data_IF_695172555494
#
_entry.id   IF_695172555494
#
_cell.length_a   1.000
_cell.length_b   1.000
_cell.length_c   1.000
_cell.angle_alpha   90.00
_cell.angle_beta   90.00
_cell.angle_gamma   90.00
#
_symmetry.space_group_name_H-M   'P 1'
#
loop_
_entity.id
_entity.type
_entity.pdbx_description
1 polymer ?
#
# COMPACT_ATOMS: atom_id res chain seq x y z
N UNK A 1 -21.46 12.70 3.34
CA UNK A 1 -22.62 12.98 3.36
C UNK A 1 -23.58 11.55 4.06
N UNK A 2 -24.36 11.50 4.56
CA UNK A 2 -25.06 10.45 4.87
C UNK A 2 -25.98 9.96 3.82
N UNK A 3 -26.65 10.61 2.91
CA UNK A 3 -27.25 9.86 1.93
C UNK A 3 -26.26 9.28 0.74
N UNK A 4 -25.03 9.50 0.76
CA UNK A 4 -24.29 8.32 0.05
C UNK A 4 -23.93 7.30 0.99
N UNK A 5 -23.11 7.14 1.97
CA UNK A 5 -22.84 6.25 3.02
C UNK A 5 -24.03 5.55 3.41
N UNK A 6 -25.52 6.18 3.66
CA UNK A 6 -26.70 5.17 4.55
C UNK A 6 -27.49 5.09 3.71
N UNK A 7 -27.47 5.84 2.59
CA UNK A 7 -28.61 5.53 1.84
C UNK A 7 -27.88 4.43 0.70
N UNK A 8 -27.50 5.46 -0.66
CA UNK A 8 -27.16 4.80 -1.66
C UNK A 8 -26.40 3.39 -1.89
N UNK A 9 -25.21 3.74 -1.00
CA UNK A 9 -24.47 2.54 -0.52
C UNK A 9 -25.00 0.96 -0.58
N UNK A 10 -25.70 1.32 1.04
CA UNK A 10 -26.62 0.15 1.09
C UNK A 10 -27.41 0.11 0.25
N UNK A 11 -28.21 0.17 -0.39
CA UNK A 11 -29.22 0.21 -1.73
C UNK A 11 -28.21 -0.72 -2.96
N UNK A 12 -27.41 -0.27 -3.11
CA UNK A 12 -26.47 -0.90 -3.97
C UNK A 12 -26.11 -2.30 -3.90
N UNK A 13 -25.13 -2.18 -2.42
CA UNK A 13 -24.89 -3.58 -1.65
C UNK A 13 -25.94 -4.67 -1.87
N UNK A 14 -27.24 -4.10 -1.40
CA UNK A 14 -28.44 -4.92 -1.44
C UNK A 14 -28.58 -5.62 -3.12
N UNK A 15 -28.65 -4.83 -3.86
CA UNK A 15 -28.92 -4.69 -5.17
C UNK A 15 -27.63 -5.96 -6.27
N UNK A 16 -26.55 -5.98 -5.58
CA UNK A 16 -25.83 -7.07 -5.42
C UNK A 16 -25.46 -8.18 -4.75
N UNK A 17 -26.61 -8.32 -3.81
CA UNK A 17 -26.57 -9.32 -3.23
C UNK A 17 -25.83 -9.69 -1.91
N UNK A 18 -25.01 -8.56 -2.07
CA UNK A 18 -23.98 -8.70 -0.54
C UNK A 18 -24.79 -8.12 0.97
N UNK A 19 -24.22 -8.70 2.02
CA UNK A 19 -24.84 -9.05 3.05
C UNK A 19 -24.34 -7.28 3.64
N UNK A 20 -24.51 -6.61 4.42
CA UNK A 20 -24.25 -5.42 5.22
C UNK A 20 -25.21 -5.52 6.89
N UNK A 21 -24.26 -5.37 7.43
CA UNK A 21 -24.95 -5.40 9.01
C UNK A 21 -25.48 -4.00 9.18
N UNK A 22 -26.45 -3.99 8.99
CA UNK A 22 -27.29 -2.81 10.05
C UNK A 22 -28.99 -2.41 9.06
N UNK A 23 -29.19 -1.79 9.57
CA UNK A 23 -30.37 -1.13 8.82
C UNK A 23 -30.56 -0.26 7.64
N UNK A 24 -30.94 -0.63 6.73
CA UNK A 24 -30.82 0.75 5.72
C UNK A 24 -32.93 1.21 5.62
N UNK A 25 -32.53 2.46 4.79
CA UNK A 25 -33.80 3.03 4.61
C UNK A 25 -34.40 2.17 3.07
N UNK A 26 -35.34 2.12 2.92
CA UNK A 26 -35.80 1.47 1.69
C UNK A 26 -36.01 2.65 0.58
N UNK A 27 -34.94 2.40 -0.34
CA UNK A 27 -34.61 3.00 -1.34
C UNK A 27 -34.48 2.15 -2.48
N UNK A 28 -35.30 2.74 -3.41
CA UNK A 28 -35.83 1.75 -5.12
C UNK A 28 -34.59 2.65 -6.06
N UNK A 29 -33.70 1.66 -6.47
CA UNK A 29 -32.83 1.74 -7.27
C UNK A 29 -33.57 2.28 -8.71
N UNK A 30 -33.53 2.85 -9.59
CA UNK A 30 -34.22 3.23 -10.55
C UNK A 30 -33.47 2.52 -11.63
N UNK A 31 -32.42 2.75 -11.69
CA UNK A 31 -31.45 2.00 -13.07
C UNK A 31 -29.80 1.48 -12.87
N UNK A 32 -29.60 0.73 -13.06
CA UNK A 32 -28.06 0.33 -12.03
C UNK A 32 -27.11 -0.29 -13.60
N UNK A 33 -26.24 -0.12 -13.59
CA UNK A 33 -25.31 -0.59 -14.89
C UNK A 33 -25.47 -2.19 -14.66
N UNK A 34 -25.71 -2.65 -16.27
CA UNK A 34 -25.66 -4.79 -15.74
C UNK A 34 -24.33 -4.97 -15.29
N UNK A 35 -23.84 -4.33 -15.98
CA UNK A 35 -22.22 -4.49 -15.60
C UNK A 35 -21.12 -4.18 -14.24
N UNK A 36 -21.98 -3.50 -13.44
CA UNK A 36 -21.88 -2.98 -12.16
C UNK A 36 -21.53 -4.55 -11.14
N UNK A 37 -20.70 -5.29 -10.77
CA UNK A 37 -20.33 -6.43 -9.87
C UNK A 37 -19.72 -5.82 -8.91
N UNK A 38 -19.22 -4.78 -8.94
CA UNK A 38 -18.86 -4.53 -7.44
C UNK A 38 -18.91 -2.86 -6.78
N UNK A 39 -19.24 -2.57 -5.77
CA UNK A 39 -19.47 -1.13 -5.15
C UNK A 39 -18.31 -1.36 -3.83
N UNK A 40 -17.22 -0.03 -3.77
CA UNK A 40 -16.90 0.28 -2.74
C UNK A 40 -16.70 1.57 -2.43
N UNK A 41 -17.03 1.92 -0.85
CA UNK A 41 -17.33 3.09 -0.06
C UNK A 41 -15.81 3.41 0.40
N UNK A 42 -15.13 4.85 -0.05
CA UNK A 42 -13.98 5.00 -0.01
C UNK A 42 -14.41 6.57 1.01
N UNK A 43 -13.78 5.81 2.35
CA UNK A 43 -13.91 6.66 3.55
C UNK A 43 -13.34 7.98 3.81
N UNK A 44 -13.13 8.70 3.91
CA UNK A 44 -12.04 9.82 4.16
C UNK A 44 -11.46 10.04 5.43
N UNK A 45 -11.42 8.96 6.18
CA UNK A 45 -10.17 8.41 7.26
C UNK A 45 -9.38 8.42 6.86
N UNK A 46 -8.47 9.17 8.00
CA UNK A 46 -7.11 8.74 7.19
C UNK A 46 -6.51 7.07 7.69
N UNK A 47 -6.16 6.71 7.57
CA UNK A 47 -5.52 5.59 6.94
C UNK A 47 -4.27 5.26 8.36
N UNK A 48 -4.70 4.56 8.99
CA UNK A 48 -4.08 4.17 10.35
C UNK A 48 -3.28 3.34 10.23
N UNK A 49 -1.97 3.79 9.95
CA UNK A 49 -0.69 3.12 9.55
C UNK A 49 0.20 3.11 11.11
N UNK A 50 1.12 2.15 11.09
CA UNK A 50 2.79 2.06 11.94
C UNK A 50 3.35 2.78 10.59
N UNK A 51 4.83 3.24 10.91
CA UNK A 51 5.59 3.41 10.16
C UNK A 51 6.36 2.58 9.13
N UNK A 52 5.37 1.65 9.27
CA UNK A 52 5.99 0.47 8.56
C UNK A 52 4.89 0.28 7.55
N UNK A 53 3.78 0.84 7.60
CA UNK A 53 2.62 1.07 6.34
C UNK A 53 3.32 2.37 5.52
N UNK A 54 3.63 1.88 4.21
CA UNK A 54 3.96 2.72 3.30
C UNK A 54 3.36 2.47 1.83
N UNK A 55 3.78 3.68 0.85
CA UNK A 55 2.32 3.36 -0.16
C UNK A 55 2.53 2.13 -1.26
N UNK A 56 4.12 1.46 -1.16
CA UNK A 56 4.40 0.47 -1.91
C UNK A 56 3.84 -0.77 -1.59
N UNK A 57 3.68 -1.03 -0.29
CA UNK A 57 3.27 -2.10 0.64
C UNK A 57 1.89 -2.25 0.25
N UNK A 58 1.15 -0.59 0.67
CA UNK A 58 -0.57 -0.51 0.48
C UNK A 58 -0.92 -1.12 -0.96
N UNK A 59 0.12 -0.66 -2.49
CA UNK A 59 -0.41 -1.39 -3.75
C UNK A 59 0.37 -2.53 -3.87
N UNK A 60 0.89 -3.18 -2.97
CA UNK A 60 1.08 -4.63 -2.72
C UNK A 60 2.25 -4.48 -3.84
N UNK A 61 3.33 -3.40 -4.12
CA UNK A 61 4.09 -3.41 -4.76
C UNK A 61 5.50 -3.87 -4.55
N UNK A 62 5.85 -3.80 -3.15
CA UNK A 62 6.60 -3.88 -2.33
C UNK A 62 7.74 -5.88 -2.36
N UNK A 63 6.32 -6.67 -2.43
CA UNK A 63 7.13 -8.23 -2.91
C UNK A 63 7.91 -7.97 -4.46
N UNK A 64 7.04 -7.37 -5.24
CA UNK A 64 7.38 -8.02 -6.40
C UNK A 64 8.94 -6.90 -6.48
N UNK A 65 9.10 -6.14 -5.83
CA UNK A 65 10.43 -4.72 -5.54
C UNK A 65 11.40 -5.62 -4.85
N UNK A 66 10.91 -6.22 -3.76
CA UNK A 66 11.84 -7.89 -3.10
C UNK A 66 12.23 -8.93 -3.68
N UNK A 67 11.25 -9.06 -5.16
CA UNK A 67 11.47 -10.43 -6.01
C UNK A 67 12.74 -10.22 -6.98
N UNK A 68 12.83 -8.42 -7.56
CA UNK A 68 13.70 -8.27 -8.53
C UNK A 68 15.38 -8.14 -7.62
N UNK A 69 15.14 -7.79 -6.25
CA UNK A 69 16.38 -7.64 -5.71
C UNK A 69 16.96 -8.93 -5.11
N UNK A 70 16.17 -10.15 -4.66
CA UNK A 70 16.80 -11.11 -4.23
C UNK A 70 16.86 -12.10 -5.82
N UNK A 71 16.56 -11.55 -7.07
CA UNK A 71 17.24 -12.29 -8.28
C UNK A 71 18.45 -11.77 -8.81
N UNK A 72 19.17 -10.68 -8.15
CA UNK A 72 20.30 -10.15 -8.91
C UNK A 72 21.28 -10.85 -7.90
N UNK A 73 22.47 -11.01 -9.11
CA UNK A 73 23.61 -11.98 -8.93
C UNK A 73 24.18 -11.98 -7.18
N UNK A 74 24.40 -10.51 -6.64
CA UNK A 74 25.07 -10.37 -5.53
C UNK A 74 23.90 -11.23 -4.47
N UNK A 75 22.84 -10.77 -4.42
CA UNK A 75 22.04 -12.01 -3.62
C UNK A 75 22.25 -12.94 -3.75
N UNK A 76 22.17 -13.66 -4.81
CA UNK A 76 22.30 -15.22 -5.33
C UNK A 76 24.00 -15.45 -4.77
N UNK A 77 24.55 -14.83 -4.39
CA UNK A 77 25.87 -15.18 -3.53
C UNK A 77 25.92 -14.80 -2.33
N UNK A 78 25.24 -14.33 -1.48
CA UNK A 78 24.67 -13.92 -0.20
C UNK A 78 24.06 -14.80 0.22
N UNK A 79 23.17 -15.46 -0.59
CA UNK A 79 22.00 -15.93 -0.50
C UNK A 79 21.33 -15.30 0.10
N UNK A 80 20.55 -14.69 -0.12
CA UNK A 80 19.56 -13.51 0.33
C UNK A 80 18.36 -13.68 -0.26
N UNK A 81 17.38 -14.60 -0.02
CA UNK A 81 15.60 -14.14 -0.33
C UNK A 81 15.05 -13.02 -0.22
N UNK A 82 14.04 -13.43 -0.88
CA UNK A 82 12.78 -12.27 -0.69
C UNK A 82 12.68 -11.46 0.87
N UNK A 83 12.87 -12.33 1.86
CA UNK A 83 12.62 -12.04 3.09
C UNK A 83 13.74 -10.98 3.31
N UNK A 84 15.15 -11.23 3.12
CA UNK A 84 16.04 -10.59 3.09
C UNK A 84 15.56 -8.78 3.04
N UNK A 85 14.88 -8.92 1.88
CA UNK A 85 15.11 -7.52 1.54
C UNK A 85 13.53 -6.93 2.33
N UNK A 86 12.69 -7.37 3.12
CA UNK A 86 11.80 -6.98 4.11
C UNK A 86 11.92 -5.95 5.53
N UNK A 87 11.68 -4.97 5.53
CA UNK A 87 12.11 -4.38 6.77
C UNK A 87 10.90 -4.70 7.87
N UNK A 88 9.61 -5.60 7.69
CA UNK A 88 8.80 -5.82 7.90
C UNK A 88 8.95 -6.70 8.69
N UNK A 89 9.38 -8.31 8.04
CA UNK A 89 9.92 -9.52 8.62
C UNK A 89 10.97 -9.75 9.93
N UNK A 90 10.33 -10.06 10.84
CA UNK A 90 11.28 -10.74 11.91
C UNK A 90 12.72 -12.21 11.04
N UNK A 91 13.70 -11.88 11.82
CA UNK A 91 14.41 -12.82 10.73
C UNK A 91 15.20 -12.24 9.76
N UNK A 92 14.54 -11.49 8.82
CA UNK A 92 15.30 -10.62 7.73
C UNK A 92 16.37 -9.90 7.66
N UNK A 93 16.43 -9.13 6.68
CA UNK A 93 17.27 -7.98 6.73
C UNK A 93 17.05 -6.58 7.41
N UNK A 94 15.67 -6.61 8.04
CA UNK A 94 15.54 -5.20 9.07
C UNK A 94 16.50 -4.62 9.64
N UNK A 95 17.06 -3.60 10.34
CA UNK A 95 17.10 -2.89 11.05
C UNK A 95 16.85 -3.85 12.80
N UNK A 96 17.47 -4.38 13.59
CA UNK A 96 17.24 -4.91 15.02
C UNK A 96 16.65 -3.91 16.38
N UNK A 97 17.80 -3.03 16.06
CA UNK A 97 17.63 -1.32 16.68
C UNK A 97 16.12 -1.24 16.40
N UNK A 98 15.52 -0.64 15.25
CA UNK A 98 14.73 0.08 15.06
C UNK A 98 13.51 -0.72 14.72
N UNK A 99 13.71 -2.12 14.77
CA UNK A 99 12.62 -2.99 14.27
C UNK A 99 12.25 -2.46 12.85
N UNK A 100 13.17 -2.07 12.08
CA UNK A 100 12.60 -1.38 10.65
C UNK A 100 11.17 -0.02 10.36
N UNK A 101 11.34 0.58 11.45
CA UNK A 101 10.79 1.59 11.73
C UNK A 101 11.56 2.77 10.95
N UNK A 102 12.96 2.73 11.20
CA UNK A 102 13.94 3.64 10.72
C UNK A 102 14.15 4.63 11.69
N UNK A 103 13.19 4.75 12.63
CA UNK A 103 13.34 5.85 13.93
C UNK A 103 12.82 5.21 15.12
N UNK A 104 13.52 5.47 16.36
CA UNK A 104 13.35 4.95 17.75
C UNK A 104 12.43 5.94 18.32
N UNK A 105 11.43 5.83 18.97
CA UNK A 105 10.58 6.33 19.72
C UNK A 105 10.86 6.32 21.30
N UNK A 106 10.81 8.02 21.65
CA UNK A 106 11.78 8.19 22.65
C UNK A 106 10.29 8.81 23.55
N UNK A 107 9.36 7.33 24.66
CA UNK A 107 8.11 7.98 25.10
C UNK A 107 8.67 9.14 26.32
N UNK A 108 7.77 10.12 26.15
CA UNK A 108 8.10 11.23 27.14
C UNK A 108 6.87 11.28 28.38
N UNK A 109 7.12 11.13 29.68
CA UNK A 109 5.94 11.08 30.35
C UNK A 109 4.48 12.26 30.41
N UNK A 110 5.64 13.96 30.11
CA UNK A 110 4.29 14.33 30.09
C UNK A 110 4.31 15.33 28.54
N UNK A 111 4.45 14.94 27.53
CA UNK A 111 4.83 15.63 26.38
C UNK A 111 4.58 14.43 25.45
N UNK A 112 4.23 15.03 23.99
CA UNK A 112 4.15 13.80 22.87
C UNK A 112 5.47 13.50 22.87
N UNK A 113 5.25 11.95 22.60
CA UNK A 113 6.96 11.24 22.05
C UNK A 113 7.51 11.70 21.17
N UNK A 114 8.68 11.72 21.25
CA UNK A 114 9.36 11.97 20.00
C UNK A 114 10.20 11.34 19.69
N UNK A 115 10.17 11.31 17.65
CA UNK A 115 10.95 10.41 17.44
C UNK A 115 12.23 10.77 16.58
N UNK A 116 12.89 10.01 17.11
CA UNK A 116 14.57 10.30 16.48
C UNK A 116 15.29 9.06 15.54
N UNK A 117 15.94 9.80 14.73
CA UNK A 117 16.23 9.05 13.21
C UNK A 117 16.96 7.90 13.96
N UNK A 118 16.86 6.44 13.97
CA UNK A 118 17.58 5.27 14.02
C UNK A 118 19.27 5.66 13.83
N UNK A 119 20.34 5.82 15.15
CA UNK A 119 21.65 5.70 14.92
C UNK A 119 22.51 4.33 13.88
N UNK A 120 21.55 3.09 14.58
CA UNK A 120 22.33 2.28 14.16
C UNK A 120 22.11 2.34 11.97
N UNK A 121 20.99 2.16 11.73
CA UNK A 121 20.52 2.53 10.79
C UNK A 121 20.43 3.57 9.36
N UNK A 122 20.59 4.77 10.19
CA UNK A 122 20.52 6.04 9.87
C UNK A 122 19.36 6.11 9.24
N UNK A 123 18.59 5.59 9.64
CA UNK A 123 17.18 5.94 8.98
C UNK A 123 16.35 5.09 7.53
N UNK A 124 17.80 4.27 6.97
CA UNK A 124 17.54 3.05 5.84
C UNK A 124 16.17 1.68 6.17
N UNK A 125 15.90 1.79 8.00
CA UNK A 125 15.24 0.46 8.09
C UNK A 125 16.11 -0.81 7.94
N UNK A 126 17.29 -1.10 7.14
CA UNK A 126 17.80 -2.35 6.87
C UNK A 126 19.47 -2.07 7.85
N UNK A 127 19.60 -3.43 7.89
CA UNK A 127 21.01 -3.74 8.04
C UNK A 127 21.78 -3.47 7.18
N UNK A 128 23.23 -3.10 7.22
CA UNK A 128 24.64 -3.12 6.63
C UNK A 128 24.88 -3.59 5.43
N UNK A 129 24.82 -4.90 5.69
CA UNK A 129 25.01 -6.19 4.58
C UNK A 129 23.48 -5.97 3.50
N UNK A 130 22.46 -5.77 3.96
CA UNK A 130 21.36 -5.76 2.54
C UNK A 130 21.22 -4.71 1.77
N UNK A 131 22.29 -3.34 2.38
CA UNK A 131 22.29 -2.29 2.09
C UNK A 131 23.30 -2.59 0.56
N UNK A 132 24.37 -3.11 0.80
CA UNK A 132 25.14 -4.12 -0.13
C UNK A 132 24.71 -4.38 -1.88
N UNK A 133 23.52 -5.14 -1.80
CA UNK A 133 23.05 -5.69 -2.78
C UNK A 133 22.43 -4.46 -3.28
N UNK A 134 22.74 -3.98 -4.74
CA UNK A 134 22.21 -3.10 -5.69
C UNK A 134 21.47 -3.92 -6.59
N UNK A 135 20.79 -3.16 -7.26
CA UNK A 135 19.85 -3.63 -8.28
C UNK A 135 20.01 -2.10 -9.48
N UNK A 136 20.54 -1.89 -10.28
CA UNK A 136 21.05 -1.04 -11.51
C UNK A 136 21.42 0.14 -10.64
N UNK A 137 22.75 -0.31 -9.60
CA UNK A 137 23.72 0.42 -8.90
C UNK A 137 22.73 1.36 -7.68
N UNK A 138 21.52 1.04 -7.10
CA UNK A 138 20.90 1.49 -6.07
C UNK A 138 20.45 0.40 -4.95
N UNK A 139 20.36 0.62 -3.90
CA UNK A 139 20.24 -0.35 -2.94
C UNK A 139 18.71 0.17 -2.59
N UNK A 140 18.45 -1.19 -2.09
CA UNK A 140 16.49 -1.64 -1.68
C UNK A 140 16.15 0.04 -1.21
N UNK A 141 17.06 0.71 0.05
CA UNK A 141 16.76 2.19 -0.08
C UNK A 141 16.37 2.65 -0.50
N UNK A 142 17.61 3.39 -1.11
CA UNK A 142 17.17 4.28 -2.39
C UNK A 142 16.22 4.12 -3.19
N UNK A 143 16.03 2.95 -3.57
CA UNK A 143 14.43 2.55 -3.88
C UNK A 143 13.41 3.19 -3.78
N UNK A 144 13.40 2.92 -2.08
CA UNK A 144 12.44 3.40 -1.20
C UNK A 144 12.64 4.52 -1.48
N UNK A 145 13.32 5.34 -1.69
CA UNK A 145 13.53 7.33 -1.48
C UNK A 145 12.89 7.43 -2.60
N UNK A 146 12.92 6.94 -3.77
CA UNK A 146 12.14 7.54 -5.27
C UNK A 146 10.64 7.62 -5.18
N UNK A 147 10.64 9.11 -5.91
CA UNK A 147 9.03 8.78 -6.47
C UNK A 147 8.45 7.95 -6.99
N UNK A 148 7.33 7.61 -7.20
CA UNK A 148 6.41 6.63 -7.85
C UNK A 148 6.87 6.78 -9.41
N UNK A 149 6.94 7.82 -10.12
CA UNK A 149 7.41 8.39 -11.30
C UNK A 149 8.64 8.07 -11.36
N UNK A 150 9.52 8.31 -10.57
CA UNK A 150 11.21 7.88 -10.50
C UNK A 150 11.34 6.36 -10.93
N UNK A 151 10.91 5.98 -10.19
CA UNK A 151 10.79 4.50 -9.76
C UNK A 151 9.88 3.72 -10.94
N UNK A 152 8.99 3.98 -11.30
CA UNK A 152 8.06 3.73 -12.69
C UNK A 152 9.07 4.24 -14.12
N UNK A 153 10.15 4.91 -13.93
CA UNK A 153 10.99 4.54 -15.04
C UNK A 153 12.57 3.73 -14.64
N UNK A 154 12.71 3.87 -13.47
CA UNK A 154 13.85 3.03 -12.73
C UNK A 154 13.40 1.68 -13.10
N UNK A 155 12.32 0.83 -12.83
CA UNK A 155 11.58 -0.63 -13.12
C UNK A 155 11.87 -0.79 -14.09
N UNK A 156 12.06 -0.18 -15.56
CA UNK A 156 11.38 -0.37 -16.84
C UNK A 156 12.29 -1.45 -16.98
N UNK A 157 10.67 -2.26 -17.94
CA UNK A 157 11.04 -3.81 -17.91
C UNK A 157 10.79 -5.04 -17.05
N UNK A 158 10.75 -4.58 -15.87
CA UNK A 158 9.80 -5.42 -14.65
C UNK A 158 8.81 -4.94 -14.65
N UNK A 159 7.71 -5.71 -15.52
CA UNK A 159 6.43 -5.19 -15.93
C UNK A 159 5.22 -5.29 -14.53
N UNK A 160 5.69 -6.37 -13.98
CA UNK A 160 4.82 -6.61 -12.89
C UNK A 160 4.99 -5.41 -11.44
N UNK A 161 5.93 -5.01 -11.22
CA UNK A 161 6.56 -3.58 -10.68
C UNK A 161 6.11 -2.26 -11.56
N UNK A 162 5.93 -2.34 -12.20
CA UNK A 162 5.57 -1.14 -13.37
C UNK A 162 3.94 -0.90 -13.25
N UNK A 163 3.59 -2.38 -13.32
CA UNK A 163 1.67 -2.25 -13.39
C UNK A 163 1.26 -1.64 -11.81
N UNK A 164 1.91 -1.99 -10.81
CA UNK A 164 1.79 -1.46 -9.84
C UNK A 164 1.77 -0.03 -9.42
N UNK A 165 3.04 0.18 -9.82
CA UNK A 165 3.37 2.28 -10.23
C UNK A 165 2.44 2.57 -10.56
N UNK A 166 2.10 2.14 -11.89
CA UNK A 166 1.25 2.85 -12.95
C UNK A 166 -0.01 3.59 -12.15
N UNK A 167 -0.70 2.29 -11.19
CA UNK A 167 -1.76 2.80 -10.57
C UNK A 167 -1.71 4.13 -9.41
N UNK A 168 -0.43 3.83 -8.44
CA UNK A 168 -0.50 5.42 -7.55
C UNK A 168 -0.40 6.66 -8.87
N UNK A 169 0.33 6.48 -10.30
CA UNK A 169 0.64 7.32 -11.38
C UNK A 169 -1.26 7.87 -11.79
N UNK A 170 -1.70 6.69 -11.92
CA UNK A 170 -3.25 6.88 -12.83
C UNK A 170 -4.09 7.46 -11.29
N UNK A 171 -3.96 7.25 -10.20
CA UNK A 171 -4.74 8.46 -8.92
C UNK A 171 -4.27 9.50 -8.65
N UNK A 172 -2.86 10.25 -9.78
CA UNK A 172 -2.28 11.28 -9.43
C UNK A 172 -1.22 11.35 -8.40
N UNK A 173 -0.97 10.09 -7.54
CA UNK A 173 0.14 10.24 -6.54
C UNK A 173 1.58 9.81 -7.17
N UNK A 174 1.78 10.22 -8.58
CA UNK A 174 3.16 10.07 -9.02
C UNK A 174 5.04 10.50 -8.08
N UNK A 175 4.24 11.85 -7.59
CA UNK A 175 5.25 12.53 -6.69
C UNK A 175 5.24 12.10 -5.66
N UNK A 176 4.75 11.15 -5.23
CA UNK A 176 4.70 10.73 -3.42
C UNK A 176 6.11 9.54 -3.56
N UNK A 177 6.78 9.57 -2.47
CA UNK A 177 7.98 8.56 -1.76
C UNK A 177 7.60 7.63 -1.71
N UNK A 178 8.01 6.24 -2.50
CA UNK A 178 7.66 5.26 -2.37
C UNK A 178 7.77 4.49 -0.75
N UNK A 179 8.51 4.95 -0.43
CA UNK A 179 9.16 4.84 1.31
C UNK A 179 8.11 5.97 2.04
N UNK A 180 7.38 6.70 1.95
CA UNK A 180 6.81 7.30 2.63
C UNK A 180 5.96 6.98 3.74
N UNK A 181 5.76 7.13 5.31
CA UNK A 181 5.38 6.45 6.07
C UNK A 181 3.18 7.25 5.61
N UNK A 182 2.43 6.09 5.45
CA UNK A 182 1.27 6.56 4.65
C UNK A 182 0.48 7.40 6.59
N UNK A 183 1.06 7.16 7.37
CA UNK A 183 0.44 8.63 8.66
C UNK A 183 0.74 9.81 8.89
N UNK A 184 1.62 9.85 7.20
CA UNK A 184 2.50 11.50 7.06
C UNK A 184 1.24 12.09 5.64
N UNK A 185 0.56 11.50 5.14
CA UNK A 185 -0.02 11.57 4.05
C UNK A 185 -1.42 12.62 4.01
N UNK A 186 -1.98 13.10 3.60
CA UNK A 186 -2.83 14.31 3.96
C UNK A 186 -4.40 13.36 3.87
N UNK A 187 -5.42 13.81 4.38
CA UNK A 187 -6.65 12.98 3.65
C UNK A 187 -6.94 12.51 2.56
N UNK A 188 -6.44 13.60 1.50
CA UNK A 188 -7.07 13.74 -0.26
C UNK A 188 -5.76 12.73 -0.87
N UNK A 189 -4.42 12.64 -0.25
CA UNK A 189 -3.59 11.69 -0.12
C UNK A 189 -3.77 10.43 -0.23
N UNK A 190 -4.59 9.90 1.24
CA UNK A 190 -4.56 8.78 1.52
C UNK A 190 -6.04 8.02 0.83
N UNK A 191 -6.76 8.72 0.82
CA UNK A 191 -8.45 8.50 -0.08
C UNK A 191 -7.82 8.02 -1.68
N UNK A 192 -6.76 9.27 -2.16
CA UNK A 192 -6.02 8.56 -3.89
C UNK A 192 -5.15 7.32 -3.61
N UNK A 193 -4.66 7.11 -2.20
CA UNK A 193 -3.77 5.72 -2.19
C UNK A 193 -4.98 4.62 -1.99
N UNK A 194 -6.09 4.64 -1.54
CA UNK A 194 -6.85 3.65 -1.67
C UNK A 194 -7.29 3.35 -2.84
N UNK A 195 -7.64 4.35 -3.66
CA UNK A 195 -8.10 4.20 -5.26
C UNK A 195 -7.02 3.33 -6.34
N UNK A 196 -5.82 3.85 -5.66
CA UNK A 196 -4.56 3.43 -6.46
C UNK A 196 -4.40 1.56 -5.68
N UNK A 197 -4.69 1.13 -4.41
CA UNK A 197 -4.49 -0.05 -4.07
C UNK A 197 -5.35 -1.13 -4.79
N UNK A 198 -7.09 -0.38 -5.28
CA UNK A 198 -7.74 -1.10 -5.87
C UNK A 198 -7.48 -1.19 -7.30
N UNK A 199 -7.15 0.08 -8.03
CA UNK A 199 -6.91 0.08 -9.25
C UNK A 199 -4.98 -1.11 -9.54
N UNK A 200 -4.27 -1.30 -8.60
CA UNK A 200 -3.60 -2.08 -8.37
C UNK A 200 -3.76 -3.53 -8.15
N UNK A 201 -5.35 -4.23 -8.16
CA UNK A 201 -5.37 -5.41 -7.85
C UNK A 201 -5.38 -5.72 -6.36
N UNK A 202 -5.01 -4.39 -4.95
CA UNK A 202 -4.94 -5.19 -3.67
C UNK A 202 -6.24 -5.27 -3.56
N UNK A 203 -6.43 -5.85 -2.07
CA UNK A 203 -7.65 -6.32 -1.48
C UNK A 203 -7.29 -5.22 -0.66
N UNK A 204 -8.99 -4.13 -0.56
CA UNK A 204 -9.13 -3.31 0.24
C UNK A 204 -8.75 -3.67 1.93
N UNK A 205 -8.96 -2.85 3.04
CA UNK A 205 -9.09 -3.17 4.08
C UNK A 205 -10.56 -3.02 4.66
N UNK A 206 -11.40 -2.34 3.67
CA UNK A 206 -12.87 -2.36 4.15
C UNK A 206 -13.95 -3.53 2.90
N UNK A 207 -12.85 -4.30 2.32
CA UNK A 207 -13.32 -5.26 1.43
C UNK A 207 -14.66 -6.31 2.51
N UNK A 208 -15.94 -6.11 1.99
CA UNK A 208 -16.85 -7.08 2.58
C UNK A 208 -16.26 -8.71 2.11
N UNK A 209 -16.97 -10.12 2.92
CA UNK A 209 -16.11 -11.30 2.66
C UNK A 209 -16.73 -11.04 0.83
N UNK A 210 -16.23 -11.15 -0.16
CA UNK A 210 -15.97 -11.51 -1.36
C UNK A 210 -16.78 -13.41 -1.75
N UNK A 211 -18.06 -13.37 -2.09
CA UNK A 211 -18.44 -14.64 -2.93
C UNK A 211 -17.46 -14.72 -3.28
N UNK A 212 -16.51 -16.20 -3.42
CA UNK A 212 -15.79 -16.81 -3.94
C UNK A 212 -16.69 -17.38 -5.37
N UNK A 213 -16.68 -16.75 -6.14
CA UNK A 213 -17.11 -16.73 -7.44
C UNK A 213 -17.21 -15.97 -8.58
N UNK A 214 -16.55 -16.05 -9.64
CA UNK A 214 -16.67 -15.34 -10.88
C UNK A 214 -15.10 -14.22 -11.17
N UNK A 215 -14.27 -14.67 -12.33
CA UNK A 215 -13.77 -13.84 -12.61
C UNK A 215 -14.69 -13.28 -14.00
N UNK A 216 -15.54 -12.31 -13.31
CA UNK A 216 -16.25 -11.83 -14.65
C UNK A 216 -15.52 -10.26 -14.17
N UNK A 217 -15.08 -9.92 -15.80
CA UNK A 217 -14.26 -8.24 -16.12
C UNK A 217 -15.86 -7.65 -16.00
N UNK A 218 -16.51 -7.32 -14.36
CA UNK A 218 -17.59 -5.99 -13.83
C UNK A 218 -17.19 -4.74 -13.69
N UNK A 219 -17.67 -4.13 -13.63
CA UNK A 219 -17.67 -2.55 -13.33
C UNK A 219 -17.21 -2.52 -11.89
N UNK A 220 -16.79 -1.65 -11.14
CA UNK A 220 -16.69 -1.53 -10.01
C UNK A 220 -17.11 -0.23 -9.69
N UNK A 221 -18.15 0.21 -8.50
CA UNK A 221 -18.42 1.58 -8.73
C UNK A 221 -17.86 2.45 -7.23
N UNK A 222 -16.94 3.38 -7.43
CA UNK A 222 -16.11 4.08 -6.10
C UNK A 222 -17.48 5.11 -5.34
N UNK A 223 -17.77 4.67 -4.08
CA UNK A 223 -18.56 5.89 -3.23
C UNK A 223 -17.92 7.07 -2.29
#
# INVERSE_FOLDING_TARGET
SSLLVETLYPAICRHLGLVLPGQSGSVTLADVPEDLTHVQLLTQAVMRGNRRSIPVTVIQCFDEIRKVFAQTREAKKRNFGMGMFSFNSSGGGRCEHCDGRGVLQIEMQFLPDIEAVCDACGGSRYRKDVLEVEYRNRSIHEVLQMTADEAFTFFKGARRVQSRLNALRLAGLGYLTLGQPVSTLSGGESQRLRIAAVLAGAPSEDELPRRRSATSAGGTLFI
#
